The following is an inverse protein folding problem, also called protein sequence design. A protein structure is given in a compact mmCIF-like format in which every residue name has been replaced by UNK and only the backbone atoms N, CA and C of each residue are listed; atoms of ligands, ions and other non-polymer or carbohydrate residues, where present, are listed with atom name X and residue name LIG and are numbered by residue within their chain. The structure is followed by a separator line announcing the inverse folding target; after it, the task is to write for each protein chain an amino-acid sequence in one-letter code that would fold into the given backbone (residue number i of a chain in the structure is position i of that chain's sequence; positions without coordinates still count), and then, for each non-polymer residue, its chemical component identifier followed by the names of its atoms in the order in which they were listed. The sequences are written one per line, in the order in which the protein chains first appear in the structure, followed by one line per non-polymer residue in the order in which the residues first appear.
data_IF_198898383562
#
_entry.id   IF_198898383562
#
_cell.length_a   1.000
_cell.length_b   1.000
_cell.length_c   1.000
_cell.angle_alpha   90.00
_cell.angle_beta   90.00
_cell.angle_gamma   90.00
#
_symmetry.space_group_name_H-M   'P 1'
#
loop_
_entity.id
_entity.type
_entity.pdbx_description
1 polymer ?
#
# COMPACT_ATOMS: atom_id res chain seq x y z
N UNK A 1 24.41 11.17 -16.08
CA UNK A 1 23.20 10.41 -16.99
C UNK A 1 22.17 10.00 -16.37
N UNK A 2 21.19 10.82 -16.70
CA UNK A 2 19.96 10.49 -15.90
C UNK A 2 18.88 9.59 -16.74
N UNK A 3 18.68 8.79 -15.98
CA UNK A 3 18.15 7.48 -16.83
C UNK A 3 16.85 7.55 -16.25
N UNK A 4 15.75 7.68 -16.79
CA UNK A 4 14.61 8.16 -16.95
C UNK A 4 13.88 6.42 -16.66
N UNK A 5 13.81 6.13 -15.41
CA UNK A 5 13.02 4.85 -15.42
C UNK A 5 11.94 4.47 -15.97
N UNK A 6 11.28 4.51 -16.73
CA UNK A 6 9.01 4.54 -17.04
C UNK A 6 8.94 3.43 -16.32
N UNK A 7 8.25 3.54 -15.73
CA UNK A 7 7.57 2.56 -14.50
C UNK A 7 6.38 1.44 -15.23
N UNK A 8 6.36 -0.08 -15.12
CA UNK A 8 6.14 -0.91 -15.12
C UNK A 8 5.08 -1.35 -14.38
N UNK A 9 4.20 -1.20 -13.40
CA UNK A 9 3.30 -1.76 -12.27
C UNK A 9 3.15 -2.44 -13.32
N UNK A 10 3.51 -3.72 -13.13
CA UNK A 10 2.89 -5.11 -13.53
C UNK A 10 2.38 -5.69 -12.49
N UNK A 11 0.93 -5.79 -12.06
CA UNK A 11 0.30 -6.51 -11.35
C UNK A 11 0.35 -7.51 -11.95
N UNK A 12 1.29 -8.90 -11.00
CA UNK A 12 1.31 -10.05 -11.19
C UNK A 12 0.11 -11.11 -10.22
N UNK A 13 -1.04 -11.10 -10.85
CA UNK A 13 -2.10 -12.07 -10.24
C UNK A 13 -1.51 -13.13 -10.48
N UNK A 14 -0.84 -14.02 -9.19
CA UNK A 14 -0.63 -15.14 -9.42
C UNK A 14 -1.89 -15.87 -8.76
N UNK A 15 -3.07 -15.83 -9.30
CA UNK A 15 -3.91 -17.28 -9.15
C UNK A 15 -3.27 -18.44 -9.03
N UNK A 16 -3.30 -19.02 -7.62
CA UNK A 16 -3.03 -20.26 -6.96
C UNK A 16 -4.63 -20.70 -6.73
N UNK A 17 -4.88 -21.46 -8.06
CA UNK A 17 -6.06 -22.04 -7.86
C UNK A 17 -5.52 -23.10 -7.24
N UNK A 18 -6.32 -23.16 -5.69
CA UNK A 18 -5.95 -24.59 -5.00
C UNK A 18 -7.44 -25.48 -5.61
N UNK A 19 -7.46 -25.78 -6.28
CA UNK A 19 -8.21 -26.86 -6.73
C UNK A 19 -7.83 -28.21 -5.31
N UNK A 20 -8.82 -28.17 -4.87
CA UNK A 20 -8.69 -29.83 -3.70
C UNK A 20 -9.20 -30.74 -4.88
N UNK A 21 -8.19 -31.58 -5.30
CA UNK A 21 -8.55 -32.71 -5.78
C UNK A 21 -9.24 -33.93 -4.76
N UNK A 22 -10.28 -33.97 -4.47
CA UNK A 22 -11.11 -34.72 -4.47
C UNK A 22 -11.67 -36.05 -5.03
N UNK A 23 -10.66 -36.47 -5.76
CA UNK A 23 -11.07 -37.95 -6.13
C UNK A 23 -12.57 -38.62 -7.10
N UNK A 24 -12.72 -38.86 -8.18
CA UNK A 24 -12.88 -40.41 -8.74
C UNK A 24 -13.54 -40.29 -10.84
N UNK A 25 -12.69 -41.03 -11.28
CA UNK A 25 -13.35 -41.74 -12.59
C UNK A 25 -14.10 -40.81 -13.51
N UNK A 26 -13.81 -41.21 -14.81
CA UNK A 26 -13.14 -42.10 -15.86
C UNK A 26 -13.31 -41.65 -17.19
N UNK A 27 -12.41 -41.52 -18.07
CA UNK A 27 -12.42 -41.80 -19.70
C UNK A 27 -13.85 -40.96 -20.27
N UNK A 28 -13.52 -40.41 -21.67
CA UNK A 28 -12.50 -40.78 -23.13
C UNK A 28 -12.68 -39.73 -24.19
N UNK A 29 -11.97 -40.42 -25.15
CA UNK A 29 -10.91 -39.67 -26.01
C UNK A 29 -11.27 -38.67 -26.66
N UNK A 30 -10.55 -37.85 -27.62
CA UNK A 30 -10.53 -37.76 -29.05
C UNK A 30 -11.64 -36.70 -30.00
N UNK A 31 -11.38 -35.06 -30.41
CA UNK A 31 -11.25 -34.98 -31.30
C UNK A 31 -11.07 -34.09 -31.82
N UNK A 32 -9.45 -33.48 -32.64
CA UNK A 32 -9.34 -31.97 -33.45
C UNK A 32 -9.46 -32.41 -35.10
N UNK A 33 -9.86 -31.32 -36.04
CA UNK A 33 -8.92 -30.71 -36.27
C UNK A 33 -9.41 -28.85 -36.55
N UNK A 34 -8.27 -28.17 -36.55
CA UNK A 34 -7.97 -26.91 -37.82
C UNK A 34 -8.83 -25.98 -38.11
N UNK A 35 -8.37 -24.96 -38.45
CA UNK A 35 -9.32 -23.83 -38.93
C UNK A 35 -8.33 -22.74 -38.55
N UNK A 36 -7.36 -21.89 -39.30
CA UNK A 36 -6.57 -21.03 -39.29
C UNK A 36 -7.76 -19.92 -39.96
N UNK A 37 -8.18 -18.55 -38.74
CA UNK A 37 -8.25 -17.07 -39.69
C UNK A 37 -8.47 -15.69 -38.64
N UNK A 38 -7.24 -15.20 -38.79
CA UNK A 38 -7.23 -13.35 -38.31
C UNK A 38 -7.50 -12.76 -37.28
N UNK A 39 -6.58 -12.44 -36.49
CA UNK A 39 -6.50 -10.98 -35.99
C UNK A 39 -7.06 -9.98 -36.58
N UNK A 40 -8.07 -9.42 -34.92
CA UNK A 40 -8.35 -8.11 -35.06
C UNK A 40 -9.63 -8.06 -34.11
N UNK A 41 -8.70 -7.05 -33.06
CA UNK A 41 -9.96 -6.59 -31.87
C UNK A 41 -10.49 -7.40 -31.01
N UNK A 42 -10.40 -7.20 -29.55
CA UNK A 42 -10.37 -6.12 -28.70
C UNK A 42 -9.83 -6.12 -27.68
N UNK A 43 -9.17 -5.41 -27.19
CA UNK A 43 -8.40 -5.25 -25.41
C UNK A 43 -9.26 -3.93 -24.62
N UNK A 44 -10.77 -4.63 -24.46
CA UNK A 44 -11.65 -4.09 -23.77
C UNK A 44 -12.20 -5.09 -22.58
N UNK A 45 -11.39 -5.53 -21.63
CA UNK A 45 -11.73 -5.89 -20.35
C UNK A 45 -10.41 -5.89 -19.53
N UNK A 46 -9.99 -4.44 -18.85
CA UNK A 46 -9.31 -4.32 -17.53
C UNK A 46 -9.69 -3.05 -16.84
N UNK A 47 -10.97 -2.68 -16.23
CA UNK A 47 -11.55 -1.90 -15.45
C UNK A 47 -12.32 -2.01 -14.84
N UNK A 48 -12.82 -3.08 -14.71
CA UNK A 48 -14.08 -3.84 -14.44
C UNK A 48 -14.08 -4.19 -12.90
N UNK A 49 -13.02 -4.72 -12.82
CA UNK A 49 -12.17 -5.78 -11.37
C UNK A 49 -12.03 -4.49 -10.17
N UNK A 50 -11.47 -3.23 -10.68
CA UNK A 50 -10.93 -2.77 -9.35
C UNK A 50 -12.25 -2.14 -8.99
N UNK A 51 -13.49 -2.02 -9.29
CA UNK A 51 -15.02 -1.41 -8.78
C UNK A 51 -15.89 -2.48 -8.48
N UNK A 52 -15.33 -3.59 -8.18
CA UNK A 52 -15.92 -4.60 -7.18
C UNK A 52 -15.26 -4.70 -5.83
N UNK A 53 -14.16 -4.43 -5.69
CA UNK A 53 -12.98 -4.50 -4.58
C UNK A 53 -13.91 -3.53 -3.87
N UNK A 54 -14.05 -1.98 -3.94
CA UNK A 54 -14.67 -1.16 -3.29
C UNK A 54 -15.87 -1.19 -2.70
N UNK A 55 -16.92 -1.84 -3.41
CA UNK A 55 -18.68 -1.97 -3.11
C UNK A 55 -19.03 -2.46 -2.00
N UNK A 56 -18.48 -2.39 -0.79
CA UNK A 56 -19.06 -3.29 0.65
C UNK A 56 -17.88 -2.99 1.67
N UNK A 57 -17.15 -2.03 2.00
CA UNK A 57 -16.07 -2.02 3.03
C UNK A 57 -17.33 -1.00 4.37
N UNK A 58 -17.73 -1.65 5.05
CA UNK A 58 -18.65 -0.92 6.53
C UNK A 58 -17.18 -0.23 6.80
N UNK A 59 -17.44 1.04 6.72
CA UNK A 59 -16.89 2.24 7.31
C UNK A 59 -17.42 3.03 8.32
N UNK A 60 -18.59 2.98 8.51
CA UNK A 60 -19.44 2.72 9.52
C UNK A 60 -18.66 3.34 11.58
N UNK A 61 -18.51 4.85 11.23
CA UNK A 61 -17.78 5.09 12.71
C UNK A 61 -18.75 5.86 13.76
N UNK A 62 -18.51 5.29 15.00
CA UNK A 62 -19.35 5.60 16.12
C UNK A 62 -19.09 6.42 17.04
N UNK A 63 -19.79 7.20 17.81
CA UNK A 63 -18.76 8.41 18.79
C UNK A 63 -17.78 7.79 19.78
N UNK A 64 -18.10 6.62 20.16
CA UNK A 64 -16.94 6.21 20.74
C UNK A 64 -15.38 5.43 20.10
N UNK A 65 -15.92 5.97 19.09
CA UNK A 65 -14.55 5.87 18.27
C UNK A 65 -13.69 7.02 17.50
N UNK A 66 -14.33 7.78 17.72
CA UNK A 66 -13.98 9.20 17.52
C UNK A 66 -13.48 10.38 19.04
N UNK A 67 -12.90 11.79 18.55
CA UNK A 67 -12.68 12.74 19.64
C UNK A 67 -13.41 13.76 19.26
N UNK A 68 -13.32 14.97 20.15
CA UNK A 68 -14.14 16.09 19.40
C UNK A 68 -13.24 16.77 18.69
N UNK A 69 -13.24 17.53 17.85
CA UNK A 69 -12.36 18.41 16.67
C UNK A 69 -10.81 19.24 17.27
N UNK A 70 -11.17 19.78 18.21
CA UNK A 70 -10.17 20.54 18.93
C UNK A 70 -9.51 20.02 20.07
N UNK A 71 -10.08 18.79 20.62
CA UNK A 71 -9.31 17.77 21.33
C UNK A 71 -7.77 17.28 21.10
N UNK A 72 -7.31 17.49 21.75
CA UNK A 72 -5.75 17.10 21.44
C UNK A 72 -5.34 15.97 22.25
N UNK A 73 -5.42 14.64 21.15
CA UNK A 73 -5.05 13.32 21.50
C UNK A 73 -4.37 12.85 21.58
N UNK A 74 -2.64 13.06 21.14
CA UNK A 74 -1.71 12.88 20.78
C UNK A 74 -0.83 14.06 20.97
N UNK A 75 0.78 14.38 21.85
CA UNK A 75 1.70 15.33 21.64
C UNK A 75 2.94 14.00 21.14
N UNK A 76 3.44 14.90 20.04
CA UNK A 76 4.43 14.77 19.67
C UNK A 76 5.85 15.40 19.48
N UNK A 77 7.15 15.41 20.44
CA UNK A 77 8.07 16.81 20.42
C UNK A 77 7.71 18.07 20.43
N UNK A 78 6.35 18.06 21.49
CA UNK A 78 5.40 19.37 21.35
C UNK A 78 4.81 19.99 20.45
N UNK A 79 4.40 18.84 19.46
CA UNK A 79 3.40 19.42 18.37
C UNK A 79 1.80 18.96 18.79
N UNK A 80 1.18 19.24 18.69
CA UNK A 80 -0.42 18.71 19.36
C UNK A 80 -0.84 18.32 17.56
N UNK A 81 -1.25 17.36 17.91
CA UNK A 81 -2.68 16.17 17.13
C UNK A 81 -3.72 16.08 17.97
N UNK A 82 -4.72 17.15 16.74
CA UNK A 82 -6.39 17.05 16.99
C UNK A 82 -6.99 16.10 17.55
N UNK A 83 -8.11 15.67 17.63
CA UNK A 83 -9.18 14.99 17.29
C UNK A 83 -9.56 14.99 15.95
N UNK A 84 -9.45 16.28 15.30
CA UNK A 84 -10.04 16.03 13.72
C UNK A 84 -8.87 15.57 12.77
N UNK A 85 -7.98 15.10 13.09
CA UNK A 85 -6.71 14.71 12.72
C UNK A 85 -6.75 13.21 12.65
N UNK A 86 -7.01 13.07 14.08
CA UNK A 86 -7.37 11.49 14.57
C UNK A 86 -8.56 11.10 13.75
N UNK A 87 -9.68 11.52 13.75
CA UNK A 87 -10.78 10.46 13.50
C UNK A 87 -11.07 10.93 11.69
N UNK A 88 -9.76 11.14 11.25
CA UNK A 88 -9.46 11.12 9.84
C UNK A 88 -8.68 9.74 9.76
N UNK A 89 -7.96 9.90 10.51
CA UNK A 89 -6.58 8.78 10.34
C UNK A 89 -7.53 7.56 11.24
N UNK A 90 -8.33 7.50 11.73
CA UNK A 90 -9.60 6.33 12.09
C UNK A 90 -10.10 5.62 10.73
N UNK A 91 -10.62 6.38 10.96
CA UNK A 91 -11.20 5.97 8.98
C UNK A 91 -10.13 5.44 8.03
N UNK A 92 -8.98 5.96 7.60
CA UNK A 92 -8.05 5.73 7.06
C UNK A 92 -7.55 4.35 7.46
N UNK A 93 -7.35 4.13 8.71
CA UNK A 93 -6.83 2.83 9.11
C UNK A 93 -7.95 1.64 9.14
N UNK A 94 -9.44 2.14 9.31
CA UNK A 94 -10.38 1.32 9.35
C UNK A 94 -10.70 0.63 8.33
N UNK A 95 -10.31 1.36 7.04
CA UNK A 95 -10.63 1.05 5.28
C UNK A 95 -9.46 0.66 4.97
N UNK A 96 -7.95 0.78 5.38
CA UNK A 96 -6.88 0.10 4.92
C UNK A 96 -7.07 -1.94 5.42
N UNK A 97 -7.67 -1.83 6.49
CA UNK A 97 -7.39 -2.83 7.04
C UNK A 97 -8.88 -4.03 6.60
N UNK A 98 -10.20 -3.28 6.38
CA UNK A 98 -10.80 -3.59 5.42
C UNK A 98 -10.82 -4.17 4.04
N UNK A 99 -9.48 -3.88 3.51
CA UNK A 99 -9.29 -3.44 2.14
C UNK A 99 -7.90 -4.73 2.06
N UNK A 100 -7.49 -5.24 3.38
CA UNK A 100 -6.73 -6.03 3.74
C UNK A 100 -7.49 -7.46 3.99
N UNK A 101 -8.84 -7.50 4.28
CA UNK A 101 -9.73 -8.49 4.72
C UNK A 101 -9.03 -8.69 6.31
N UNK A 102 -8.92 -7.95 6.98
CA UNK A 102 -8.44 -7.86 8.45
C UNK A 102 -9.55 -7.61 9.01
N UNK A 103 -10.02 -7.97 10.37
CA UNK A 103 -10.76 -7.93 11.52
C UNK A 103 -10.83 -6.00 12.04
N UNK A 104 -11.91 -5.84 12.28
CA UNK A 104 -12.00 -4.46 12.59
C UNK A 104 -13.18 -3.93 13.84
N UNK A 105 -13.47 -5.57 14.22
CA UNK A 105 -14.68 -5.09 15.16
C UNK A 105 -13.89 -4.94 16.90
N UNK A 106 -12.59 -4.77 16.79
CA UNK A 106 -11.77 -4.66 18.40
C UNK A 106 -11.63 -3.00 18.17
N UNK A 107 -12.37 -2.30 18.48
CA UNK A 107 -12.26 -0.79 19.03
C UNK A 107 -11.28 -0.51 19.68
N UNK A 108 -10.42 -1.05 20.31
CA UNK A 108 -9.63 -0.62 21.51
C UNK A 108 -8.44 -0.67 20.48
N UNK A 109 -8.02 -1.70 19.81
CA UNK A 109 -6.90 -2.17 18.60
C UNK A 109 -6.80 -1.01 17.44
N UNK A 110 -7.87 -0.79 16.89
CA UNK A 110 -8.37 0.15 15.63
C UNK A 110 -7.58 1.63 16.38
N UNK A 111 -8.14 2.33 17.67
CA UNK A 111 -7.61 3.40 18.39
C UNK A 111 -5.97 3.08 18.53
N UNK A 112 -5.83 2.12 19.06
CA UNK A 112 -4.29 2.20 19.09
C UNK A 112 -3.30 2.00 17.84
N UNK A 113 -4.22 1.27 16.98
CA UNK A 113 -3.11 1.24 15.12
C UNK A 113 -3.10 3.00 14.88
N UNK A 114 -4.22 3.50 15.24
CA UNK A 114 -4.59 4.67 14.13
C UNK A 114 -3.88 6.16 15.20
N UNK A 115 -3.53 5.45 16.58
CA UNK A 115 -2.07 6.81 17.38
C UNK A 115 -0.86 6.07 16.89
N UNK A 116 -0.86 4.92 16.73
CA UNK A 116 0.92 4.90 16.34
C UNK A 116 0.99 5.27 14.82
N UNK A 117 -0.29 5.00 13.93
CA UNK A 117 0.28 5.68 12.44
C UNK A 117 0.38 7.13 12.81
N UNK A 118 -0.52 7.59 13.75
CA UNK A 118 -0.36 9.63 13.82
C UNK A 118 1.34 9.74 14.49
N UNK A 119 1.72 8.90 15.06
CA UNK A 119 2.94 8.67 15.99
C UNK A 119 3.79 9.20 14.79
N UNK A 120 3.59 7.98 14.24
CA UNK A 120 4.74 7.32 13.05
C UNK A 120 5.25 8.55 11.98
N UNK A 121 4.14 8.94 11.11
CA UNK A 121 3.74 9.54 10.79
C UNK A 121 4.17 11.05 11.02
N UNK A 122 3.71 11.55 11.92
CA UNK A 122 4.43 12.75 12.61
C UNK A 122 5.90 12.88 13.08
N UNK A 123 6.81 11.53 13.31
CA UNK A 123 8.40 11.29 13.78
C UNK A 123 8.68 11.47 12.56
N UNK A 124 8.31 10.78 11.54
CA UNK A 124 9.01 10.71 9.74
C UNK A 124 8.78 12.17 9.35
N UNK A 125 7.62 13.02 9.19
CA UNK A 125 7.28 14.26 8.83
C UNK A 125 8.24 15.56 9.97
N UNK A 126 8.50 15.13 11.14
CA UNK A 126 9.35 16.00 11.88
C UNK A 126 10.98 15.69 11.42
N UNK A 127 11.78 14.44 11.08
CA UNK A 127 12.72 14.22 10.64
C UNK A 127 13.17 14.06 9.24
N UNK A 128 11.97 14.02 8.40
CA UNK A 128 12.62 14.84 6.81
C UNK A 128 12.41 16.19 7.29
N UNK A 129 11.24 17.07 7.63
CA UNK A 129 11.78 18.67 7.66
C UNK A 129 12.80 18.93 8.39
N UNK A 130 14.11 18.27 9.10
CA UNK A 130 14.97 18.79 10.11
C UNK A 130 16.20 18.10 8.38
N UNK A 131 16.06 17.56 7.37
CA UNK A 131 16.68 16.84 6.83
C UNK A 131 16.49 17.61 5.57
N UNK A 132 15.39 18.36 5.63
CA UNK A 132 15.36 19.48 4.34
C UNK A 132 14.58 18.97 3.30
N UNK A 133 13.89 17.57 3.15
CA UNK A 133 13.11 16.83 2.14
C UNK A 133 11.53 17.52 2.67
N UNK A 134 10.79 17.71 1.45
CA UNK A 134 9.78 18.89 1.33
C UNK A 134 8.66 18.31 -0.03
N UNK A 135 7.80 18.48 0.12
CA UNK A 135 6.46 17.73 -0.54
C UNK A 135 6.22 19.00 -0.86
N UNK A 136 6.19 19.86 -2.27
CA UNK A 136 5.22 21.09 -2.57
C UNK A 136 4.13 21.13 -2.73
N UNK A 137 3.13 21.96 -2.98
CA UNK A 137 1.52 22.32 -3.62
C UNK A 137 1.83 21.66 -5.02
N UNK A 138 2.49 21.83 -5.82
CA UNK A 138 2.45 21.40 -6.87
C UNK A 138 2.78 20.00 -7.46
N UNK A 139 3.83 19.34 -6.28
CA UNK A 139 3.89 17.68 -6.56
C UNK A 139 2.83 17.13 -5.67
N UNK A 140 1.72 17.74 -4.73
CA UNK A 140 0.40 17.32 -4.53
C UNK A 140 -0.23 17.59 -6.06
N UNK A 141 0.00 18.67 -6.79
CA UNK A 141 -1.58 18.74 -7.96
C UNK A 141 -0.88 18.05 -8.58
N UNK A 142 0.22 17.51 -9.28
CA UNK A 142 0.46 16.81 -10.09
C UNK A 142 0.29 15.22 -9.76
N UNK A 143 0.57 14.75 -8.69
CA UNK A 143 0.21 13.42 -8.40
C UNK A 143 -1.40 13.73 -8.29
N UNK A 144 -2.34 14.51 -7.58
CA UNK A 144 -3.30 14.50 -7.80
C UNK A 144 -3.87 14.73 -8.99
N UNK A 145 -3.66 15.22 -10.42
CA UNK A 145 -4.06 14.93 -11.46
C UNK A 145 -3.73 13.57 -12.25
N UNK A 146 -2.33 13.37 -11.98
CA UNK A 146 -1.99 11.74 -12.51
C UNK A 146 -2.97 10.81 -11.78
N UNK A 147 -3.63 11.28 -10.73
CA UNK A 147 -4.64 9.74 -10.28
C UNK A 147 -5.81 10.02 -10.82
N UNK A 148 -6.57 11.87 -11.09
CA UNK A 148 -7.66 11.85 -12.02
C UNK A 148 -7.45 10.90 -13.00
N UNK A 149 -6.56 11.55 -13.97
CA UNK A 149 -5.94 10.62 -15.45
C UNK A 149 -6.21 9.25 -15.49
N UNK A 150 -6.21 8.44 -14.20
CA UNK A 150 -6.52 7.13 -14.53
C UNK A 150 -8.08 6.79 -14.79
N UNK A 151 -9.11 7.46 -14.18
CA UNK A 151 -10.18 7.56 -14.62
C UNK A 151 -10.89 8.25 -15.77
N UNK A 152 -11.85 7.47 -16.70
CA UNK A 152 -12.49 7.98 -17.62
C UNK A 152 -13.30 9.58 -17.74
N UNK A 153 -13.42 9.36 -16.47
CA UNK A 153 -14.57 10.72 -16.34
C UNK A 153 -14.11 11.67 -14.90
N UNK A 154 -14.60 12.75 -14.73
CA UNK A 154 -14.54 13.52 -13.54
C UNK A 154 -15.63 12.65 -12.21
N UNK A 155 -16.79 12.09 -12.93
CA UNK A 155 -18.13 11.75 -12.41
C UNK A 155 -17.23 10.04 -11.85
N UNK A 156 -16.64 9.16 -12.45
CA UNK A 156 -15.88 8.13 -11.61
C UNK A 156 -14.90 8.16 -11.21
N UNK A 157 -13.72 9.24 -11.03
CA UNK A 157 -12.88 9.30 -9.74
C UNK A 157 -13.76 10.20 -8.70
N UNK A 158 -14.90 11.11 -8.86
CA UNK A 158 -15.73 11.35 -7.92
C UNK A 158 -16.48 10.80 -6.90
N UNK A 159 -17.21 9.33 -7.82
CA UNK A 159 -17.64 7.99 -7.09
C UNK A 159 -16.46 7.22 -6.24
N UNK A 160 -15.13 7.33 -6.78
CA UNK A 160 -13.95 6.35 -6.50
C UNK A 160 -13.97 6.94 -5.30
N UNK A 161 -13.57 8.04 -4.93
CA UNK A 161 -13.68 9.21 -3.65
C UNK A 161 -14.91 8.68 -2.14
N UNK A 162 -16.09 9.04 -2.80
CA UNK A 162 -17.37 8.45 -2.12
C UNK A 162 -17.05 7.04 -1.57
N UNK A 163 -16.80 6.25 -2.33
CA UNK A 163 -16.49 4.81 -2.32
C UNK A 163 -15.32 4.68 -1.11
N UNK A 164 -14.46 5.49 -1.21
CA UNK A 164 -13.02 5.28 -0.12
C UNK A 164 -13.67 6.28 0.75
N UNK A 165 -14.74 6.82 1.23
CA UNK A 165 -14.44 7.81 2.36
C UNK A 165 -13.99 8.80 2.00
N UNK A 166 -13.51 9.61 1.12
CA UNK A 166 -12.50 10.50 0.91
C UNK A 166 -13.42 12.10 0.09
N UNK A 167 -13.00 13.40 0.78
CA UNK A 167 -13.34 14.21 0.53
C UNK A 167 -12.14 14.74 -0.29
N UNK A 168 -12.42 15.47 -1.57
CA UNK A 168 -11.05 15.87 -2.56
C UNK A 168 -9.57 17.03 -1.72
N UNK A 169 -10.24 17.40 -0.32
CA UNK A 169 -9.44 17.96 0.75
C UNK A 169 -8.44 16.83 1.34
N UNK A 170 -9.31 15.82 1.61
CA UNK A 170 -9.12 14.60 2.37
C UNK A 170 -7.83 13.79 2.03
N UNK A 171 -8.01 13.89 0.38
CA UNK A 171 -7.13 12.69 -0.11
C UNK A 171 -6.11 13.85 -0.99
N UNK A 172 -5.98 15.19 -0.92
CA UNK A 172 -4.78 15.64 -1.43
C UNK A 172 -4.05 15.89 -0.18
N UNK A 173 -4.79 15.91 1.27
CA UNK A 173 -3.72 15.75 2.40
C UNK A 173 -3.06 13.91 2.48
N UNK A 174 -3.62 13.13 1.94
CA UNK A 174 -3.28 11.95 1.88
C UNK A 174 -2.22 11.87 0.79
N UNK A 175 -2.34 12.09 -0.19
CA UNK A 175 -1.51 12.70 -1.34
C UNK A 175 0.14 12.70 -1.26
N UNK A 176 -0.31 14.16 -0.39
CA UNK A 176 0.99 14.98 0.50
C UNK A 176 1.94 14.16 1.35
N UNK A 177 1.41 13.66 2.04
CA UNK A 177 1.63 12.58 3.34
C UNK A 177 2.72 11.44 2.74
N UNK A 178 1.68 10.55 1.46
CA UNK A 178 2.37 9.94 0.64
C UNK A 178 3.44 9.97 -0.21
N UNK A 179 3.44 10.88 -0.72
CA UNK A 179 4.99 11.59 -1.32
C UNK A 179 5.66 11.88 -0.40
N UNK A 180 5.30 12.22 0.79
CA UNK A 180 7.05 12.62 1.67
C UNK A 180 7.57 11.29 1.85
N UNK A 181 6.15 10.40 2.21
CA UNK A 181 7.01 9.27 2.86
C UNK A 181 7.63 8.57 1.76
N UNK A 182 7.47 8.55 0.71
CA UNK A 182 8.29 8.11 -0.52
C UNK A 182 9.40 9.16 -0.64
N UNK A 183 9.59 10.52 -0.19
CA UNK A 183 10.27 11.21 -0.74
C UNK A 183 11.53 10.18 0.59
N UNK A 184 11.07 10.69 1.63
CA UNK A 184 12.07 9.89 2.83
C UNK A 184 12.34 9.33 2.40
N UNK A 185 11.67 7.69 2.25
CA UNK A 185 12.06 6.09 2.31
C UNK A 185 13.79 6.23 0.79
N UNK A 186 13.11 7.57 -0.27
CA UNK A 186 14.76 7.60 -1.57
C UNK A 186 15.99 7.98 -0.91
N UNK A 187 15.13 9.57 0.11
CA UNK A 187 16.34 10.06 0.68
C UNK A 187 17.25 9.79 1.73
N UNK A 188 16.74 9.44 3.19
CA UNK A 188 16.61 8.95 3.74
C UNK A 188 17.38 7.20 4.41
N UNK A 189 16.36 6.66 3.87
CA UNK A 189 16.58 5.00 3.89
C UNK A 189 17.67 4.66 2.89
N UNK A 190 18.72 4.54 3.27
CA UNK A 190 19.74 3.79 2.60
C UNK A 190 19.88 2.18 3.75
N UNK A 191 19.93 1.56 2.02
CA UNK A 191 20.26 -0.25 2.58
C UNK A 191 21.03 -0.89 1.63
N UNK A 192 22.34 -1.49 2.25
CA UNK A 192 23.27 -2.66 1.24
C UNK A 192 22.56 -3.40 -0.18
N UNK A 193 23.36 -3.27 -1.22
CA UNK A 193 22.78 -3.79 -2.48
C UNK A 193 22.79 -5.33 -2.03
N UNK A 194 21.43 -6.09 -2.87
CA UNK A 194 21.54 -7.44 -2.60
C UNK A 194 22.79 -8.14 -3.04
N UNK A 195 23.20 -9.17 -2.37
CA UNK A 195 24.03 -9.69 -2.51
C UNK A 195 23.79 -11.64 -3.36
N UNK A 196 24.70 -11.91 -4.55
CA UNK A 196 23.83 -13.11 -4.67
C UNK A 196 23.61 -14.08 -3.92
N UNK A 197 24.45 -14.10 -2.38
CA UNK A 197 24.20 -15.24 -1.16
C UNK A 197 23.00 -15.24 -0.72
N UNK A 198 22.50 -13.65 -0.27
CA UNK A 198 20.92 -13.49 -0.36
C UNK A 198 20.00 -13.91 -1.27
N UNK A 199 20.06 -13.72 -2.35
CA UNK A 199 19.32 -14.41 -3.44
C UNK A 199 19.28 -15.58 -3.67
N UNK A 200 20.54 -16.41 -3.50
CA UNK A 200 20.73 -17.60 -3.36
C UNK A 200 19.43 -18.65 -2.34
N UNK A 201 20.26 -17.89 -1.41
CA UNK A 201 19.58 -18.39 0.06
C UNK A 201 17.71 -18.11 -0.16
N UNK A 202 17.35 -16.87 -0.89
CA UNK A 202 16.03 -16.63 -0.22
C UNK A 202 15.19 -17.63 -1.75
N UNK A 203 15.67 -18.43 -2.73
CA UNK A 203 15.27 -18.76 -3.69
C UNK A 203 15.60 -20.30 -2.95
N UNK A 204 16.37 -21.02 -2.46
CA UNK A 204 16.47 -21.87 -1.61
C UNK A 204 15.38 -22.10 -0.72
N UNK A 205 14.65 -21.18 0.00
CA UNK A 205 13.63 -21.05 0.64
C UNK A 205 12.52 -21.57 0.00
N UNK A 206 12.36 -20.58 -0.66
CA UNK A 206 11.46 -20.77 -1.65
C UNK A 206 11.23 -22.31 -2.09
N UNK A 207 12.17 -22.71 -2.73
CA UNK A 207 12.53 -24.45 -3.09
C UNK A 207 11.45 -25.27 -2.03
N UNK A 208 12.20 -25.06 -0.57
CA UNK A 208 11.88 -25.44 0.56
C UNK A 208 10.29 -25.87 0.41
N UNK A 209 9.38 -24.45 0.30
CA UNK A 209 8.47 -24.40 0.36
C UNK A 209 7.17 -24.90 -0.46
N UNK A 210 8.30 -25.02 -2.27
CA UNK A 210 7.48 -25.54 -3.20
C UNK A 210 8.35 -26.19 -4.30
N UNK A 211 7.90 -27.29 -4.54
CA UNK A 211 9.05 -28.01 -5.76
C UNK A 211 9.23 -27.79 -6.88
N UNK A 212 7.86 -26.51 -7.26
CA UNK A 212 7.77 -26.01 -8.55
C UNK A 212 7.58 -24.52 -8.84
N UNK A 213 8.50 -24.59 -8.50
CA UNK A 213 9.54 -23.45 -8.95
C UNK A 213 10.27 -22.99 -10.06
N UNK A 214 10.10 -21.87 -10.75
CA UNK A 214 11.10 -21.21 -12.13
C UNK A 214 12.74 -21.60 -11.82
N UNK A 215 13.66 -21.40 -12.47
CA UNK A 215 14.65 -22.17 -12.51
C UNK A 215 15.02 -20.02 -11.78
N UNK A 216 16.24 -20.37 -11.20
CA UNK A 216 17.03 -19.32 -10.42
C UNK A 216 16.68 -18.11 -11.54
N UNK A 217 17.86 -18.09 -12.56
CA UNK A 217 17.92 -17.05 -13.69
C UNK A 217 16.83 -16.87 -14.18
N UNK A 218 15.60 -17.27 -14.42
CA UNK A 218 14.11 -16.79 -15.02
C UNK A 218 13.56 -15.55 -13.40
N UNK A 219 13.69 -15.76 -12.78
CA UNK A 219 13.18 -15.52 -10.93
C UNK A 219 14.03 -14.35 -10.35
N UNK A 220 15.51 -14.60 -10.90
CA UNK A 220 16.71 -13.79 -9.81
C UNK A 220 16.49 -11.99 -9.67
N UNK A 221 15.87 -11.32 -11.01
CA UNK A 221 15.86 -9.50 -10.56
C UNK A 221 14.89 -9.63 -9.98
N UNK A 222 13.51 -10.35 -9.81
CA UNK A 222 12.37 -10.45 -9.03
C UNK A 222 11.95 -10.46 -7.56
N UNK A 223 13.36 -11.56 -7.24
CA UNK A 223 14.00 -11.83 -5.61
C UNK A 223 15.09 -10.70 -5.64
N UNK A 224 15.77 -9.98 -6.27
CA UNK A 224 16.47 -9.00 -6.02
C UNK A 224 15.68 -8.06 -5.59
N UNK A 225 14.53 -7.67 -6.53
CA UNK A 225 13.28 -5.96 -5.87
C UNK A 225 12.62 -6.93 -4.78
N UNK A 226 11.99 -7.60 -4.51
CA UNK A 226 11.43 -8.41 -3.22
C UNK A 226 12.50 -7.92 -1.99
N UNK A 227 13.89 -8.53 -2.28
CA UNK A 227 14.55 -8.56 -1.07
C UNK A 227 15.05 -6.46 -1.01
N UNK A 228 15.30 -6.19 -2.33
CA UNK A 228 15.57 -4.60 -1.87
C UNK A 228 14.12 -3.86 -0.88
N UNK A 229 13.25 -3.86 -1.60
CA UNK A 229 11.97 -3.70 -0.86
C UNK A 229 11.50 -4.17 0.76
N UNK A 230 11.90 -5.31 1.12
CA UNK A 230 12.14 -6.43 2.22
C UNK A 230 13.07 -5.03 3.17
N UNK A 231 14.61 -5.05 2.60
CA UNK A 231 15.66 -4.44 3.41
C UNK A 231 15.20 -2.94 4.04
N UNK A 232 14.50 -1.99 2.55
CA UNK A 232 14.23 -0.95 2.90
C UNK A 232 13.21 -1.04 3.98
N UNK A 233 11.94 -1.39 3.90
CA UNK A 233 11.12 -1.87 4.60
C UNK A 233 11.78 -1.85 6.00
N UNK A 234 12.44 -2.68 6.21
CA UNK A 234 13.09 -3.22 7.57
C UNK A 234 14.04 -2.03 8.18
N UNK A 235 14.72 -0.94 7.48
CA UNK A 235 15.59 -0.06 7.92
C UNK A 235 14.48 1.15 7.69
N UNK A 236 13.45 1.52 7.41
CA UNK A 236 12.10 2.80 7.74
C UNK A 236 11.77 1.79 9.03
N UNK A 237 11.24 0.81 8.90
CA UNK A 237 10.79 0.50 10.62
C UNK A 237 11.55 0.48 11.95
N UNK A 238 13.14 0.69 11.88
CA UNK A 238 14.37 0.56 12.32
C UNK A 238 14.64 2.11 12.61
N UNK A 239 14.27 3.12 11.60
CA UNK A 239 14.57 4.48 11.65
C UNK A 239 13.25 4.90 12.31
N UNK A 240 12.33 4.33 12.08
CA UNK A 240 10.62 4.64 13.25
C UNK A 240 11.02 4.23 14.69
N UNK A 241 11.14 3.34 15.02
CA UNK A 241 11.54 2.81 16.11
C UNK A 241 12.81 3.40 16.69
N UNK A 242 13.73 3.95 16.28
CA UNK A 242 15.10 5.14 16.84
C UNK A 242 14.27 6.21 17.04
N UNK A 243 13.21 7.01 15.95
CA UNK A 243 12.95 8.22 16.17
C UNK A 243 11.78 8.18 17.30
N UNK A 244 10.79 6.93 17.54
CA UNK A 244 10.30 6.68 18.84
C UNK A 244 11.03 6.91 20.15
N UNK A 245 11.81 6.30 20.06
CA UNK A 245 12.81 6.41 21.51
C UNK A 245 13.69 7.15 21.87
N UNK A 246 13.51 8.08 20.82
CA UNK A 246 14.04 9.75 21.24
C UNK A 246 13.12 10.68 21.46
N UNK A 247 11.84 10.45 21.28
CA UNK A 247 10.58 11.41 20.80
C UNK A 247 10.08 11.66 22.45
N UNK A 248 9.93 13.14 22.99
CA UNK A 248 8.75 13.48 23.73
C UNK A 248 7.19 12.60 23.56
N UNK A 249 6.61 11.74 23.46
CA UNK A 249 5.25 10.95 23.44
C UNK A 249 4.09 11.19 24.37
N UNK A 250 3.35 12.16 24.75
CA UNK A 250 2.17 11.98 25.48
C UNK A 250 0.85 11.94 24.61
N UNK A 251 -0.08 10.71 24.94
CA UNK A 251 -1.16 9.87 25.06
C UNK A 251 -2.34 10.57 25.49
N UNK A 252 -2.94 11.25 24.96
CA UNK A 252 -4.64 11.91 25.42
C UNK A 252 -5.62 11.40 25.20
N UNK A 253 -5.85 10.13 24.71
CA UNK A 253 -6.85 9.18 24.80
C UNK A 253 -7.98 8.54 25.55
#
# INVERSE_FOLDING_TARGET
MKKTVQLLVGLILTTTLLVACGNQATEEQADEPTGETESSAESEAKTEDAAEATAGLDLDVTEAETYEEDKVVLEVNGEEISGKAYNTAYVDTKRYLLQNNQDVSDSDMLKQQTIQTLQSNTLVRQDAESMGIKVTEEDVATALEETKSQFETEEAYQQALEQLAYTETGFKASLQTQLLQQQYLEEAIDVEEVTDAEVEEYYNQMKEQSDDIPALEDVRDQIVTQLEQSKVQQAFQQKVTALTEEADINENI
#
